data_IF_031898151795
#
_entry.id   IF_031898151795
#
_cell.length_a   1.000
_cell.length_b   1.000
_cell.length_c   1.000
_cell.angle_alpha   90.00
_cell.angle_beta   90.00
_cell.angle_gamma   90.00
#
_symmetry.space_group_name_H-M   'P 1'
#
loop_
_entity.id
_entity.type
_entity.pdbx_description
1 polymer ?
#
# COMPACT_ATOMS: atom_id res chain seq x y z
N UNK A 1 -46.26 -48.23 -34.46
CA UNK A 1 -45.04 -48.87 -34.79
C UNK A 1 -44.28 -48.14 -33.28
N UNK A 2 -43.60 -49.27 -32.26
CA UNK A 2 -42.94 -48.60 -31.25
C UNK A 2 -41.75 -48.97 -31.63
N UNK A 3 -40.37 -47.86 -31.27
CA UNK A 3 -38.86 -47.76 -31.86
C UNK A 3 -38.67 -48.18 -30.13
N UNK A 4 -37.62 -48.86 -30.48
CA UNK A 4 -36.87 -49.34 -28.69
C UNK A 4 -35.96 -48.12 -28.73
N UNK A 5 -36.07 -47.37 -27.10
CA UNK A 5 -34.90 -47.04 -26.90
C UNK A 5 -33.62 -47.59 -26.03
N UNK A 6 -32.89 -47.22 -26.91
CA UNK A 6 -31.84 -48.16 -26.48
C UNK A 6 -30.96 -47.26 -25.01
N UNK A 7 -30.69 -47.69 -23.87
CA UNK A 7 -30.03 -46.75 -23.13
C UNK A 7 -28.53 -47.08 -22.90
N UNK A 8 -27.72 -46.35 -23.10
CA UNK A 8 -26.18 -46.24 -23.45
C UNK A 8 -25.78 -45.76 -21.56
N UNK A 9 -25.14 -46.83 -20.93
CA UNK A 9 -24.22 -47.14 -19.78
C UNK A 9 -23.12 -46.25 -19.87
N UNK A 10 -23.17 -45.11 -19.35
CA UNK A 10 -21.78 -44.55 -19.37
C UNK A 10 -20.98 -44.96 -18.07
N UNK A 11 -19.90 -46.40 -18.42
CA UNK A 11 -19.02 -46.27 -17.61
C UNK A 11 -18.51 -44.80 -16.78
N UNK A 12 -18.77 -44.14 -15.52
CA UNK A 12 -17.59 -43.22 -15.22
C UNK A 12 -16.26 -43.72 -14.69
N UNK A 13 -15.49 -44.26 -15.34
CA UNK A 13 -13.74 -44.13 -14.42
C UNK A 13 -13.40 -43.09 -13.62
N UNK A 14 -13.72 -43.34 -12.43
CA UNK A 14 -12.92 -42.68 -11.33
C UNK A 14 -11.57 -42.71 -11.33
N UNK A 15 -10.93 -42.02 -11.91
CA UNK A 15 -9.65 -41.91 -11.54
C UNK A 15 -9.52 -41.27 -10.06
N UNK A 16 -9.18 -42.80 -8.99
CA UNK A 16 -9.13 -41.92 -7.69
C UNK A 16 -6.93 -42.40 -7.79
N UNK A 17 -6.66 -41.48 -7.87
CA UNK A 17 -5.29 -40.99 -7.21
C UNK A 17 -4.66 -39.94 -7.80
N UNK A 18 -3.65 -38.89 -7.13
CA UNK A 18 -2.50 -38.55 -6.92
C UNK A 18 -2.63 -36.78 -6.19
N UNK A 19 -3.66 -36.76 -4.80
CA UNK A 19 -3.33 -35.75 -4.41
C UNK A 19 -2.24 -36.02 -3.01
N UNK A 20 -1.93 -37.51 -2.74
CA UNK A 20 -1.29 -38.11 -1.39
C UNK A 20 -0.16 -37.77 -0.89
N UNK A 21 0.60 -37.16 -2.44
CA UNK A 21 2.15 -36.94 -2.24
C UNK A 21 2.45 -35.44 -1.77
N UNK A 22 2.41 -34.60 -2.07
CA UNK A 22 2.71 -33.36 -1.93
C UNK A 22 2.61 -32.62 -0.39
N UNK A 23 1.36 -33.07 0.33
CA UNK A 23 1.27 -32.63 1.40
C UNK A 23 2.19 -32.90 2.83
N UNK A 24 2.27 -34.27 2.15
CA UNK A 24 3.79 -35.24 2.75
C UNK A 24 4.88 -34.71 2.61
N UNK A 25 5.02 -33.64 1.68
CA UNK A 25 6.28 -33.60 1.17
C UNK A 25 6.48 -31.89 2.23
N UNK A 26 5.85 -31.05 1.73
CA UNK A 26 5.46 -30.10 2.49
C UNK A 26 5.37 -30.30 4.31
N UNK A 27 4.86 -31.31 4.74
CA UNK A 27 4.77 -31.49 5.94
C UNK A 27 6.48 -32.06 6.78
N UNK A 28 6.84 -33.11 5.94
CA UNK A 28 8.41 -33.16 6.38
C UNK A 28 9.03 -32.07 5.91
N UNK A 29 9.46 -31.39 5.20
CA UNK A 29 10.05 -30.04 4.48
C UNK A 29 10.21 -29.16 6.39
N UNK A 30 8.49 -28.97 6.52
CA UNK A 30 8.61 -27.75 7.46
C UNK A 30 8.97 -28.72 8.77
N UNK A 31 8.90 -29.79 9.10
CA UNK A 31 9.23 -30.17 10.04
C UNK A 31 10.49 -30.29 10.55
N UNK A 32 11.35 -30.79 9.47
CA UNK A 32 12.94 -30.90 9.29
C UNK A 32 13.63 -29.05 9.74
N UNK A 33 12.60 -28.15 9.40
CA UNK A 33 12.90 -26.32 9.17
C UNK A 33 12.71 -26.03 10.45
N UNK A 34 11.47 -26.96 11.58
CA UNK A 34 11.16 -26.34 12.80
C UNK A 34 12.09 -25.56 13.68
N UNK A 35 13.43 -25.84 13.51
CA UNK A 35 14.04 -24.81 14.34
C UNK A 35 14.63 -23.58 14.47
N UNK A 36 14.35 -23.55 12.52
CA UNK A 36 14.28 -22.10 11.73
C UNK A 36 13.37 -21.65 12.02
N UNK A 37 11.91 -21.95 11.22
CA UNK A 37 11.23 -21.20 11.09
C UNK A 37 9.34 -22.04 11.65
N UNK A 38 8.99 -20.60 12.07
CA UNK A 38 7.50 -21.77 12.80
C UNK A 38 6.72 -23.23 11.77
N UNK A 39 6.53 -23.36 12.18
CA UNK A 39 6.03 -24.74 11.46
C UNK A 39 4.79 -24.37 10.73
N UNK A 40 3.86 -23.71 11.27
CA UNK A 40 2.46 -23.63 10.57
C UNK A 40 2.53 -22.37 9.50
N UNK A 41 3.54 -21.73 9.68
CA UNK A 41 3.49 -20.89 8.65
C UNK A 41 4.47 -21.13 7.35
N UNK A 42 5.45 -22.43 7.57
CA UNK A 42 6.07 -22.86 6.80
C UNK A 42 4.59 -23.64 6.43
N UNK A 43 3.97 -24.33 6.78
CA UNK A 43 3.09 -25.15 6.21
C UNK A 43 1.94 -24.19 5.01
N UNK A 44 1.70 -22.86 5.80
CA UNK A 44 0.76 -21.93 5.57
C UNK A 44 1.58 -21.45 3.97
N UNK A 45 2.21 -21.19 4.13
CA UNK A 45 2.97 -20.52 2.67
C UNK A 45 2.75 -21.49 1.79
N UNK A 46 3.62 -22.37 2.10
CA UNK A 46 4.01 -23.55 0.89
C UNK A 46 2.58 -24.32 0.69
N UNK A 47 1.72 -24.49 1.45
CA UNK A 47 0.28 -24.90 0.91
C UNK A 47 -0.53 -24.00 0.22
N UNK A 48 -0.59 -22.96 0.42
CA UNK A 48 -1.15 -21.87 -0.40
C UNK A 48 -0.98 -21.42 -1.65
N UNK A 49 0.60 -22.16 -1.98
CA UNK A 49 1.01 -22.26 -3.50
C UNK A 49 0.77 -23.36 -4.29
N UNK A 50 -0.09 -22.86 -5.32
CA UNK A 50 -0.56 -24.51 -6.29
C UNK A 50 1.27 -25.23 -6.76
N UNK A 51 2.23 -24.39 -7.09
CA UNK A 51 3.41 -25.10 -7.33
C UNK A 51 4.01 -26.42 -6.61
N UNK A 52 3.88 -25.33 -5.09
CA UNK A 52 4.44 -26.10 -4.12
C UNK A 52 3.54 -27.36 -3.62
N UNK A 53 2.46 -26.89 -3.20
CA UNK A 53 1.35 -28.04 -3.14
C UNK A 53 1.39 -28.96 -4.35
N UNK A 54 2.06 -29.06 -5.55
CA UNK A 54 2.20 -30.08 -6.03
C UNK A 54 3.03 -30.75 -6.41
N UNK A 55 4.11 -30.02 -5.98
CA UNK A 55 6.01 -30.76 -5.36
C UNK A 55 5.63 -31.79 -4.96
N UNK A 56 6.78 -33.10 -5.67
CA UNK A 56 6.51 -34.25 -5.19
C UNK A 56 7.86 -34.69 -4.68
N UNK A 57 9.05 -33.82 -4.48
CA UNK A 57 9.98 -33.96 -3.84
C UNK A 57 10.28 -32.14 -3.27
N UNK A 58 11.76 -32.34 -2.20
CA UNK A 58 12.38 -31.45 -1.64
C UNK A 58 12.79 -30.39 -2.59
N UNK A 59 13.16 -30.39 -3.60
CA UNK A 59 13.80 -29.51 -5.13
C UNK A 59 12.79 -28.87 -5.52
N UNK A 60 11.54 -29.42 -6.01
CA UNK A 60 10.46 -28.60 -5.89
C UNK A 60 9.62 -27.72 -4.96
N UNK A 61 9.38 -28.12 -3.80
CA UNK A 61 9.11 -27.13 -2.41
C UNK A 61 10.08 -26.00 -2.60
N UNK A 62 11.13 -26.36 -2.35
CA UNK A 62 12.37 -25.41 -2.82
C UNK A 62 12.34 -24.18 -3.60
N UNK A 63 12.33 -24.74 -5.47
CA UNK A 63 11.98 -23.69 -6.33
C UNK A 63 10.67 -23.07 -6.08
N UNK A 64 9.44 -23.29 -5.40
CA UNK A 64 8.26 -22.98 -5.22
C UNK A 64 8.30 -21.81 -4.28
N UNK A 65 9.33 -21.94 -2.93
CA UNK A 65 9.67 -21.28 -2.39
C UNK A 65 10.50 -19.95 -2.43
N UNK A 66 11.27 -20.32 -3.31
CA UNK A 66 11.90 -19.27 -4.42
C UNK A 66 11.47 -18.34 -4.96
N UNK A 67 10.40 -18.82 -5.82
CA UNK A 67 9.61 -18.38 -6.21
C UNK A 67 8.74 -17.52 -5.38
N UNK A 68 7.95 -18.21 -4.80
CA UNK A 68 7.11 -16.67 -3.84
C UNK A 68 7.79 -15.95 -3.48
N UNK A 69 8.97 -15.77 -2.67
CA UNK A 69 9.77 -15.20 -2.16
C UNK A 69 10.38 -14.17 -3.33
N UNK A 70 10.19 -14.48 -4.34
CA UNK A 70 10.73 -13.66 -5.75
C UNK A 70 9.32 -12.51 -5.93
N UNK A 71 8.00 -13.13 -5.91
CA UNK A 71 7.22 -12.20 -6.02
C UNK A 71 6.36 -11.78 -5.06
N UNK A 72 6.86 -11.83 -3.83
CA UNK A 72 6.94 -10.93 -2.56
C UNK A 72 7.36 -10.13 -2.86
N UNK A 73 8.94 -10.07 -3.06
CA UNK A 73 10.06 -9.06 -2.99
C UNK A 73 9.60 -8.11 -4.17
N UNK A 74 9.28 -8.33 -5.40
CA UNK A 74 8.76 -7.80 -6.61
C UNK A 74 7.23 -6.89 -6.25
N UNK A 75 6.26 -7.48 -4.78
CA UNK A 75 5.38 -6.79 -4.87
C UNK A 75 6.09 -5.61 -4.31
N UNK A 76 6.91 -5.75 -3.16
CA UNK A 76 7.18 -4.62 -2.17
C UNK A 76 8.13 -3.82 -3.07
N UNK A 77 8.82 -4.04 -3.35
CA UNK A 77 9.74 -3.40 -4.36
C UNK A 77 8.86 -2.24 -5.63
N UNK A 78 7.43 -2.72 -6.07
CA UNK A 78 6.57 -2.06 -6.34
C UNK A 78 5.92 -0.72 -5.72
N UNK A 79 5.49 -1.30 -4.30
CA UNK A 79 4.93 -0.74 -3.45
C UNK A 79 5.99 0.76 -2.84
N UNK A 80 7.36 0.30 -2.80
CA UNK A 80 8.44 1.37 -2.35
C UNK A 80 8.65 2.31 -3.38
N UNK A 81 8.28 1.99 -4.73
CA UNK A 81 8.26 2.50 -6.14
C UNK A 81 7.27 3.66 -5.67
N UNK A 82 5.87 3.22 -6.00
CA UNK A 82 4.72 4.11 -5.42
C UNK A 82 5.10 5.01 -4.22
N UNK A 83 5.86 4.69 -3.08
CA UNK A 83 6.07 5.58 -2.10
C UNK A 83 6.75 6.46 -2.38
N UNK A 84 7.82 6.12 -3.24
CA UNK A 84 8.92 7.48 -3.73
C UNK A 84 8.02 8.53 -4.47
N UNK A 85 7.25 7.74 -5.05
CA UNK A 85 7.15 8.79 -6.43
C UNK A 85 5.54 9.61 -5.91
N UNK A 86 4.88 9.49 -4.80
CA UNK A 86 3.80 10.33 -3.99
C UNK A 86 4.63 10.87 -3.19
N UNK A 87 5.55 10.60 -2.34
CA UNK A 87 6.47 11.23 -1.68
C UNK A 87 7.25 12.39 -2.52
N UNK A 88 7.82 12.26 -3.28
CA UNK A 88 7.83 13.01 -4.54
C UNK A 88 7.44 14.43 -4.90
N UNK A 89 5.79 13.94 -4.90
CA UNK A 89 4.99 15.08 -5.52
C UNK A 89 4.33 15.61 -3.85
N UNK A 90 4.23 15.21 -2.79
CA UNK A 90 4.42 15.84 -1.75
C UNK A 90 5.38 16.62 -1.38
N UNK A 91 6.61 16.46 -1.88
CA UNK A 91 7.41 17.05 -1.74
C UNK A 91 7.79 18.55 -2.14
N UNK A 92 7.18 18.52 -3.32
CA UNK A 92 6.63 19.30 -4.40
C UNK A 92 5.98 20.38 -3.60
N UNK A 93 4.52 19.60 -3.20
CA UNK A 93 3.35 20.43 -2.34
C UNK A 93 3.95 21.57 -1.35
N UNK A 94 5.07 20.48 -0.46
CA UNK A 94 5.60 21.80 0.66
C UNK A 94 6.72 22.19 0.09
N UNK A 95 7.60 22.06 -0.86
CA UNK A 95 8.15 23.07 -1.22
C UNK A 95 7.82 24.19 -1.50
N UNK A 96 6.72 24.61 -2.40
CA UNK A 96 5.97 25.52 -2.71
C UNK A 96 5.31 26.27 -1.63
N UNK A 97 4.39 25.36 -0.56
CA UNK A 97 3.53 26.11 0.37
C UNK A 97 5.19 26.50 1.63
N UNK A 98 6.16 26.04 1.76
CA UNK A 98 7.47 26.73 2.16
C UNK A 98 7.51 28.13 1.42
N UNK A 99 7.45 28.63 -0.15
CA UNK A 99 7.93 29.39 -0.83
C UNK A 99 6.49 30.68 -0.40
N UNK A 100 5.46 30.41 -0.58
CA UNK A 100 4.49 30.84 -0.32
C UNK A 100 4.25 31.42 1.14
N UNK A 101 4.67 30.64 2.04
CA UNK A 101 4.84 30.90 3.50
C UNK A 101 6.21 32.36 4.16
N UNK A 102 6.73 32.27 2.59
CA UNK A 102 8.09 33.31 2.78
C UNK A 102 7.37 34.46 2.51
N UNK A 103 6.57 34.73 0.87
CA UNK A 103 5.88 35.44 0.43
C UNK A 103 4.61 36.08 0.89
N UNK A 104 4.32 35.57 2.52
CA UNK A 104 3.23 35.64 3.76
C UNK A 104 3.82 36.91 4.35
N UNK A 105 5.08 36.33 4.50
CA UNK A 105 6.11 37.03 5.86
C UNK A 105 6.44 38.42 4.56
N UNK A 106 6.68 38.27 4.07
CA UNK A 106 7.25 39.63 2.71
C UNK A 106 5.90 40.90 2.80
N UNK A 107 4.47 40.27 2.52
CA UNK A 107 3.28 40.77 2.60
C UNK A 107 2.99 41.18 3.93
N UNK A 108 3.20 40.46 5.15
CA UNK A 108 2.67 40.69 6.29
C UNK A 108 3.66 41.71 6.89
N UNK A 109 5.31 42.02 6.80
CA UNK A 109 5.98 42.99 7.25
C UNK A 109 5.70 44.28 6.82
N UNK A 110 5.34 44.16 5.16
CA UNK A 110 5.32 45.50 4.49
C UNK A 110 4.00 46.27 5.06
N UNK A 111 2.63 45.47 6.02
CA UNK A 111 1.54 45.65 6.23
C UNK A 111 0.16 45.66 5.32
N UNK A 112 0.85 44.61 4.31
CA UNK A 112 0.24 44.16 3.39
C UNK A 112 -1.11 43.12 3.48
N UNK A 113 -1.72 42.91 4.61
CA UNK A 113 -1.87 41.76 5.38
C UNK A 113 -3.25 41.11 4.57
N UNK A 114 -4.20 42.22 3.63
CA UNK A 114 -4.77 41.39 2.56
C UNK A 114 -4.70 40.31 2.01
N UNK A 115 -3.42 40.83 1.26
CA UNK A 115 -2.37 39.86 0.20
C UNK A 115 -1.55 38.62 1.38
N UNK A 116 -1.57 39.22 2.72
CA UNK A 116 -0.84 37.83 3.24
C UNK A 116 -1.77 37.00 3.67
N UNK A 117 -3.11 37.29 3.88
CA UNK A 117 -4.09 36.48 4.19
C UNK A 117 -4.83 35.50 2.84
N UNK A 118 -4.59 36.42 1.85
CA UNK A 118 -4.61 35.51 0.59
C UNK A 118 -4.26 34.42 0.21
N UNK A 119 -2.64 34.76 0.15
CA UNK A 119 -1.87 34.25 0.11
C UNK A 119 -1.70 32.74 0.81
N UNK A 120 -2.16 32.84 2.35
CA UNK A 120 -1.33 31.81 2.82
C UNK A 120 -2.60 30.68 2.81
N UNK A 121 -4.12 31.32 2.79
CA UNK A 121 -5.04 30.86 2.64
C UNK A 121 -5.42 29.86 1.08
N UNK A 122 -4.80 30.33 0.03
CA UNK A 122 -4.31 29.52 -1.21
C UNK A 122 -3.65 28.61 -1.24
N UNK A 123 -2.33 29.12 -0.67
CA UNK A 123 -0.94 28.49 -1.13
C UNK A 123 -0.55 27.52 -0.08
N UNK A 124 -0.97 27.34 1.36
CA UNK A 124 -0.49 27.02 2.92
C UNK A 124 -1.72 26.35 3.50
N UNK A 125 -3.10 26.53 3.41
CA UNK A 125 -3.50 25.84 3.74
C UNK A 125 -4.45 24.68 3.47
N UNK A 126 -4.85 23.27 3.44
CA UNK A 126 -4.80 22.46 2.86
C UNK A 126 -3.82 21.70 1.81
N UNK A 127 -2.68 22.60 1.79
CA UNK A 127 -1.93 21.68 1.10
C UNK A 127 -1.42 20.24 1.95
N UNK A 128 -1.20 20.34 2.99
CA UNK A 128 -0.68 19.18 3.72
C UNK A 128 -1.79 17.85 3.80
N UNK A 129 -2.95 18.58 4.08
CA UNK A 129 -4.23 17.52 3.57
C UNK A 129 -4.51 16.94 2.03
N UNK A 130 -3.43 18.04 0.93
CA UNK A 130 -3.71 17.45 -0.30
C UNK A 130 -2.51 16.09 -0.41
N UNK A 131 -1.55 16.45 0.44
CA UNK A 131 -0.53 15.22 0.37
C UNK A 131 -0.75 13.73 1.47
N UNK A 132 -1.61 14.29 2.65
CA UNK A 132 -2.24 13.21 3.12
C UNK A 132 -3.04 12.36 2.03
N UNK A 133 -4.03 12.77 1.98
CA UNK A 133 -5.07 12.12 0.84
C UNK A 133 -4.46 11.39 -0.28
N UNK A 134 -3.05 12.22 -1.09
CA UNK A 134 -1.96 11.80 -1.66
C UNK A 134 -1.69 10.15 -1.35
N UNK A 135 -1.05 10.22 -0.45
CA UNK A 135 -0.53 9.11 0.14
C UNK A 135 -1.46 7.67 1.24
N UNK A 136 -2.30 8.26 1.32
CA UNK A 136 -3.72 7.39 1.83
C UNK A 136 -4.27 6.78 0.32
N UNK A 137 -5.10 7.33 -0.21
CA UNK A 137 -5.30 7.16 -1.99
C UNK A 137 -4.70 6.63 -2.69
N UNK A 138 -3.39 7.06 -2.66
CA UNK A 138 -2.13 6.87 -3.64
C UNK A 138 -2.01 5.28 -3.73
N UNK A 139 -1.31 4.86 -4.78
CA UNK A 139 -1.39 3.42 -5.11
C UNK A 139 -0.61 2.55 -4.46
N UNK A 140 0.49 3.33 -3.12
CA UNK A 140 0.76 2.37 -2.30
C UNK A 140 -0.56 2.31 -0.78
N UNK A 141 -1.14 2.74 -0.85
CA UNK A 141 -2.42 2.88 0.14
C UNK A 141 -1.53 2.96 1.48
N UNK A 142 -0.35 4.15 1.33
CA UNK A 142 0.20 4.22 2.92
C UNK A 142 0.98 5.30 2.87
N UNK A 143 0.42 6.25 4.23
CA UNK A 143 1.15 7.07 4.22
C UNK A 143 1.71 7.02 5.81
N UNK A 144 3.09 7.82 5.38
CA UNK A 144 4.71 7.30 6.63
C UNK A 144 4.52 9.11 7.29
N UNK A 145 4.03 10.19 6.95
CA UNK A 145 4.03 11.37 7.47
C UNK A 145 2.72 11.99 7.85
N UNK A 146 1.47 11.40 8.20
CA UNK A 146 -0.03 11.79 8.11
C UNK A 146 0.37 12.77 9.50
N UNK A 147 1.03 11.83 10.34
CA UNK A 147 1.26 13.37 11.58
C UNK A 147 1.72 14.62 11.53
N UNK A 148 2.59 14.10 10.41
CA UNK A 148 3.39 15.95 9.91
C UNK A 148 2.67 16.73 9.36
N UNK A 149 1.77 15.87 8.20
CA UNK A 149 0.50 16.54 7.52
C UNK A 149 -0.56 16.96 8.57
N UNK A 150 -1.04 16.34 9.59
CA UNK A 150 -2.21 17.12 10.24
C UNK A 150 -1.26 18.22 10.78
N UNK A 151 0.15 18.22 11.46
CA UNK A 151 0.34 19.32 12.63
C UNK A 151 0.77 20.18 11.09
N UNK A 152 0.92 20.45 10.10
CA UNK A 152 1.18 21.67 9.30
C UNK A 152 -0.05 22.21 8.88
N UNK A 153 -0.74 21.04 8.55
CA UNK A 153 -2.35 21.76 8.63
C UNK A 153 -2.83 22.90 9.70
N UNK A 154 -2.65 22.22 10.41
CA UNK A 154 -3.11 23.05 11.76
C UNK A 154 -2.49 24.32 11.94
N UNK A 155 -1.38 24.61 12.11
CA UNK A 155 -0.54 25.58 12.19
C UNK A 155 -1.04 26.89 10.75
N UNK A 156 -0.77 26.17 9.77
CA UNK A 156 -1.26 26.94 8.50
C UNK A 156 -2.94 27.87 8.81
N UNK A 157 -3.57 27.06 9.53
CA UNK A 157 -4.50 27.44 9.55
C UNK A 157 -5.06 28.67 10.95
N UNK A 158 -3.89 28.12 11.91
CA UNK A 158 -3.95 29.19 12.85
C UNK A 158 -3.05 30.02 12.44
N UNK A 159 -2.29 30.38 11.82
CA UNK A 159 -1.43 31.71 11.53
C UNK A 159 -2.59 32.65 10.62
N UNK A 160 -3.33 31.89 9.21
CA UNK A 160 -4.47 32.65 8.46
C UNK A 160 -5.77 33.28 9.45
N UNK A 161 -6.12 32.64 10.62
CA UNK A 161 -6.86 32.60 11.11
C UNK A 161 -6.79 34.13 11.99
N UNK A 162 -5.39 34.25 12.82
CA UNK A 162 -4.62 35.07 13.32
C UNK A 162 -4.17 36.70 12.29
N UNK A 163 -4.18 36.14 11.01
CA UNK A 163 -3.73 37.28 10.28
C UNK A 163 -4.97 38.04 9.59
N UNK A 164 -5.99 36.92 9.28
CA UNK A 164 -7.40 37.53 9.38
C UNK A 164 -8.08 38.34 10.56
N UNK A 165 -7.86 37.92 11.68
CA UNK A 165 -8.04 38.87 12.88
C UNK A 165 -7.34 40.26 13.34
N UNK A 166 -6.32 40.23 12.50
CA UNK A 166 -5.51 41.38 12.31
C UNK A 166 -6.62 42.37 11.43
N UNK A 167 -7.15 41.63 10.23
CA UNK A 167 -7.21 42.97 9.31
C UNK A 167 -8.50 43.01 9.78
N UNK A 168 -9.99 42.47 10.60
CA UNK A 168 -10.68 42.66 10.69
C UNK A 168 -10.99 44.13 12.35
N UNK A 169 -9.63 43.69 12.99
CA UNK A 169 -9.78 44.46 13.96
C UNK A 169 -9.16 46.37 13.34
N UNK A 170 -8.63 46.04 12.43
CA UNK A 170 -8.44 47.55 11.66
C UNK A 170 -9.25 48.09 10.77
N UNK A 171 -10.64 47.49 10.65
CA UNK A 171 -12.05 48.11 10.06
C UNK A 171 -12.15 48.98 10.95
#
# INVERSE_FOLDING_TARGET
>A
MVQPIAIILMAVAIATDLAVGSSSVINATCMALKPLQPYDYCVGVLSADPVAATATDVRGVAAAAVNITTVKAASTLRVISYLIDELTTCHGYYTNMVKSLADVLIDFDAGRFKNASLEISANATGVPMDCDVLLFEGNAHKDPITQENGENDLLARLASAIIDLLISKRV
#
